data_IF_698463966711
#
_entry.id   IF_698463966711
#
_cell.length_a   1.000
_cell.length_b   1.000
_cell.length_c   1.000
_cell.angle_alpha   90.00
_cell.angle_beta   90.00
_cell.angle_gamma   90.00
#
_symmetry.space_group_name_H-M   'P 1'
#
loop_
_entity.id
_entity.type
_entity.pdbx_description
1 polymer ?
#
# COMPACT_ATOMS: atom_id res chain seq x y z
N UNK A 1 11.85 3.82 -4.82
CA UNK A 1 11.70 2.91 -3.48
C UNK A 1 10.71 2.70 -3.41
N UNK A 2 9.49 2.24 -3.33
CA UNK A 2 7.91 2.57 -2.85
C UNK A 2 7.61 1.52 -1.52
N UNK A 3 7.10 2.37 -0.42
CA UNK A 3 7.00 1.76 0.70
C UNK A 3 4.98 1.76 0.37
N UNK A 4 4.78 0.53 1.18
CA UNK A 4 3.75 0.11 1.13
C UNK A 4 3.32 -0.34 2.70
N UNK A 5 2.26 0.62 3.83
CA UNK A 5 2.08 0.17 4.81
C UNK A 5 0.68 -0.12 4.60
N UNK A 6 0.09 -1.25 5.43
CA UNK A 6 -1.12 -1.71 5.90
C UNK A 6 -1.03 -1.86 7.67
N UNK A 7 -2.27 -1.14 8.07
CA UNK A 7 -2.80 -1.08 8.96
C UNK A 7 -4.55 -2.10 9.48
N UNK A 8 -4.35 -2.45 10.79
CA UNK A 8 -5.53 -2.82 10.93
C UNK A 8 -6.19 -2.10 12.26
N UNK A 9 -6.94 -1.39 11.71
CA UNK A 9 -7.62 -0.58 13.00
C UNK A 9 -8.94 -1.35 13.98
N UNK A 10 -8.49 -1.47 14.58
CA UNK A 10 -9.67 -2.17 15.77
C UNK A 10 -10.77 -1.14 16.47
N UNK A 11 -12.09 -0.48 15.57
CA UNK A 11 -12.83 0.13 15.55
C UNK A 11 -14.07 -0.71 17.20
N UNK A 12 -14.25 0.59 18.17
CA UNK A 12 -14.20 -0.78 19.72
C UNK A 12 -16.08 -1.02 19.35
N UNK A 13 -16.52 -0.69 18.03
CA UNK A 13 -18.21 -1.54 17.83
C UNK A 13 -17.98 -2.72 16.90
N UNK A 14 -16.24 -3.22 16.81
CA UNK A 14 -16.77 -4.87 16.19
C UNK A 14 -16.04 -4.78 14.33
N UNK A 15 -16.29 -3.76 13.81
CA UNK A 15 -15.87 -3.72 12.46
C UNK A 15 -14.43 -3.36 12.68
N UNK A 16 -13.56 -4.71 11.50
CA UNK A 16 -12.30 -4.11 10.99
C UNK A 16 -12.35 -3.61 9.91
N UNK A 17 -11.85 -2.48 9.81
CA UNK A 17 -11.13 -1.89 8.55
C UNK A 17 -9.78 -2.01 8.23
N UNK A 18 -9.92 -2.44 7.00
CA UNK A 18 -8.23 -2.70 6.30
C UNK A 18 -7.64 -1.64 5.98
N UNK A 19 -6.30 -0.93 6.12
CA UNK A 19 -6.50 0.19 5.30
C UNK A 19 -4.89 -0.39 4.85
N UNK A 20 -4.81 0.40 3.69
CA UNK A 20 -3.70 0.37 2.86
C UNK A 20 -2.77 1.25 2.43
N UNK A 21 -2.07 1.85 2.69
CA UNK A 21 -1.54 3.11 2.33
C UNK A 21 0.02 2.98 1.20
N UNK A 22 -0.06 3.33 0.17
CA UNK A 22 0.87 3.26 -0.54
C UNK A 22 1.61 5.15 -0.43
N UNK A 23 3.17 5.24 -0.18
CA UNK A 23 4.06 5.89 -0.26
C UNK A 23 4.83 6.11 -1.14
N UNK A 24 5.44 7.00 -2.24
CA UNK A 24 6.43 7.24 -3.67
C UNK A 24 6.14 6.65 -4.89
N UNK A 25 4.86 6.20 -5.04
CA UNK A 25 4.52 5.75 -6.40
C UNK A 25 4.24 7.17 -7.19
N UNK A 26 4.88 7.35 -8.14
CA UNK A 26 4.77 8.41 -9.08
C UNK A 26 3.40 8.48 -9.30
N UNK A 27 3.14 10.20 -9.89
CA UNK A 27 1.75 10.48 -9.77
C UNK A 27 1.17 9.88 -11.10
N UNK A 28 1.67 9.89 -12.53
CA UNK A 28 1.36 8.87 -13.53
C UNK A 28 0.51 7.54 -13.12
N UNK A 29 1.34 7.04 -12.25
CA UNK A 29 1.52 5.49 -11.90
C UNK A 29 -0.07 5.29 -11.29
N UNK A 30 -0.24 6.51 -10.25
CA UNK A 30 -1.72 6.20 -9.36
C UNK A 30 -2.79 6.08 -10.15
N UNK A 31 -3.10 6.39 -11.32
CA UNK A 31 -4.62 5.88 -11.63
C UNK A 31 -4.66 4.48 -12.33
N UNK A 32 -2.98 3.91 -12.93
CA UNK A 32 -3.18 2.15 -13.25
C UNK A 32 -3.16 1.92 -11.74
N UNK A 33 -2.55 2.10 -10.56
CA UNK A 33 -2.49 1.44 -9.67
C UNK A 33 -4.38 1.38 -9.17
N UNK A 34 -5.36 2.45 -9.51
CA UNK A 34 -6.18 2.21 -8.90
C UNK A 34 -7.23 0.90 -9.86
N UNK A 35 -6.58 1.37 -11.10
CA UNK A 35 -7.42 0.48 -11.93
C UNK A 35 -7.34 -0.57 -11.93
N UNK A 36 -6.12 -1.12 -11.21
CA UNK A 36 -5.08 -1.78 -11.76
C UNK A 36 -6.04 -3.01 -10.41
N UNK A 37 -6.00 -2.40 -8.95
CA UNK A 37 -6.27 -2.62 -8.05
C UNK A 37 -7.75 -2.80 -7.61
N UNK A 38 -8.69 -2.67 -9.24
CA UNK A 38 -10.23 -2.29 -9.31
C UNK A 38 -11.24 -1.68 -7.37
N UNK A 39 -10.19 -0.74 -7.33
CA UNK A 39 -10.78 0.03 -5.86
C UNK A 39 -10.37 1.89 -5.90
N UNK A 40 -11.19 2.36 -6.08
CA UNK A 40 -10.76 3.96 -6.14
C UNK A 40 -9.88 4.36 -4.59
N UNK A 41 -8.73 4.96 -4.77
CA UNK A 41 -8.19 5.37 -3.13
C UNK A 41 -9.17 6.29 -2.51
N UNK A 42 -9.06 6.20 -0.96
CA UNK A 42 -10.35 7.15 -0.81
C UNK A 42 -9.71 8.73 -0.13
N UNK A 43 -8.30 8.12 -0.17
CA UNK A 43 -7.50 9.45 -0.05
C UNK A 43 -6.13 9.75 -0.05
N UNK A 44 -5.62 10.80 -0.98
CA UNK A 44 -4.94 11.34 -1.51
C UNK A 44 -4.28 12.75 -1.08
N UNK A 45 -3.01 12.16 -0.93
CA UNK A 45 -1.71 13.68 -1.19
C UNK A 45 -0.89 13.46 -1.82
N UNK A 46 -0.94 14.42 -2.92
CA UNK A 46 -0.50 14.64 -4.21
C UNK A 46 1.10 15.35 -3.67
N UNK A 47 1.39 15.94 -2.63
CA UNK A 47 2.35 16.70 -2.21
C UNK A 47 3.28 15.53 -1.80
N UNK A 48 3.00 14.10 -0.44
CA UNK A 48 3.94 13.67 -0.29
C UNK A 48 3.75 12.38 -1.17
N UNK A 49 3.31 12.51 -2.43
CA UNK A 49 3.09 10.74 -2.99
C UNK A 49 1.93 9.98 -2.60
N UNK A 50 1.15 10.51 -1.34
CA UNK A 50 0.93 9.12 -0.27
C UNK A 50 -0.73 8.51 -1.01
N UNK A 51 -1.27 7.45 -0.93
CA UNK A 51 -2.90 7.44 -1.22
C UNK A 51 -2.76 6.22 -0.34
N UNK A 52 -4.45 6.31 -0.24
CA UNK A 52 -5.13 5.39 0.67
C UNK A 52 -5.92 4.72 0.25
N UNK A 53 -6.19 3.37 0.51
CA UNK A 53 -7.03 2.48 -0.04
C UNK A 53 -7.80 1.60 0.98
N UNK A 54 -9.08 1.55 1.04
CA UNK A 54 -9.59 0.98 2.11
C UNK A 54 -9.99 -0.63 1.45
N UNK A 55 -8.98 -1.12 1.06
CA UNK A 55 -9.18 -3.02 0.52
C UNK A 55 -7.87 -3.09 1.18
N UNK A 56 -8.24 -4.73 1.17
CA UNK A 56 -7.27 -5.67 1.50
C UNK A 56 -5.21 -5.98 0.65
N UNK A 57 -4.70 -5.49 1.56
CA UNK A 57 -3.55 -5.13 1.32
C UNK A 57 -3.04 -6.17 0.27
N UNK A 58 -3.02 -7.63 -0.45
CA UNK A 58 -2.54 -8.58 -0.95
C UNK A 58 -3.35 -7.85 -2.60
N UNK A 59 -4.71 -6.80 -2.53
CA UNK A 59 -5.03 -6.24 -3.61
C UNK A 59 -4.10 -4.95 -4.36
N UNK A 60 -3.55 -4.19 -3.57
CA UNK A 60 -2.77 -3.23 -3.79
C UNK A 60 -1.42 -4.04 -4.32
N UNK A 61 -0.91 -4.87 -3.60
CA UNK A 61 0.54 -5.50 -3.77
C UNK A 61 0.28 -6.20 -5.21
N UNK A 62 -0.83 -7.06 -5.87
CA UNK A 62 -1.27 -7.62 -6.89
C UNK A 62 -1.00 -6.40 -8.28
N UNK A 63 -1.69 -5.51 -7.68
CA UNK A 63 -1.91 -4.79 -8.55
C UNK A 63 -0.09 -4.19 -8.80
N UNK A 64 0.56 -3.97 -8.39
CA UNK A 64 1.69 -3.13 -7.88
C UNK A 64 3.10 -3.95 -8.71
N UNK A 65 2.81 -5.64 -8.33
CA UNK A 65 3.42 -6.96 -9.25
C UNK A 65 3.06 -6.47 -10.77
N UNK A 66 1.89 -6.55 -11.02
CA UNK A 66 1.63 -6.27 -12.60
C UNK A 66 2.57 -4.96 -13.23
N UNK A 67 2.48 -4.12 -12.13
CA UNK A 67 3.40 -2.89 -12.87
C UNK A 67 4.48 -2.65 -12.54
N UNK A 68 5.38 -4.19 -12.42
CA UNK A 68 6.69 -4.50 -12.53
C UNK A 68 7.73 -4.16 -11.09
N UNK A 69 6.57 -3.56 -9.84
CA UNK A 69 6.65 -3.56 -8.41
C UNK A 69 7.52 -4.93 -7.87
N UNK A 70 8.66 -5.19 -7.18
CA UNK A 70 8.82 -6.52 -6.29
C UNK A 70 8.94 -6.25 -5.00
N UNK A 71 8.83 -7.03 -4.21
CA UNK A 71 8.76 -6.88 -2.76
C UNK A 71 10.39 -6.93 -2.70
N UNK A 72 11.00 -6.42 -1.38
CA UNK A 72 12.46 -6.08 -1.71
C UNK A 72 12.19 -6.34 -0.19
N UNK A 73 11.87 -5.91 0.64
CA UNK A 73 11.61 -6.76 2.11
C UNK A 73 9.93 -6.25 2.86
N UNK A 74 9.92 -6.91 3.32
CA UNK A 74 8.69 -7.08 4.74
C UNK A 74 8.95 -7.03 6.14
N UNK A 75 8.10 -6.51 6.50
CA UNK A 75 8.45 -6.07 8.49
C UNK A 75 6.81 -5.94 8.79
N UNK A 76 7.18 -6.07 10.61
CA UNK A 76 6.09 -5.92 11.08
C UNK A 76 6.21 -5.52 12.30
N UNK A 77 5.57 -4.08 12.26
CA UNK A 77 5.56 -3.61 14.27
C UNK A 77 5.20 -3.17 14.60
N UNK A 78 4.44 -3.41 15.83
CA UNK A 78 3.28 -2.82 16.57
C UNK A 78 3.30 -1.48 17.80
N UNK A 79 2.33 -0.81 17.04
CA UNK A 79 2.12 0.93 17.65
C UNK A 79 1.40 0.68 18.51
N UNK A 80 1.96 1.18 20.40
CA UNK A 80 0.72 0.72 20.90
C UNK A 80 1.48 1.18 22.04
N UNK A 81 0.91 1.15 23.23
CA UNK A 81 1.65 1.65 24.84
C UNK A 81 0.19 1.21 25.59
N UNK A 82 -0.08 -0.49 25.42
CA UNK A 82 -0.95 -1.22 26.59
C UNK A 82 -2.78 -0.56 26.34
N UNK A 83 -3.19 -1.48 25.10
CA UNK A 83 -4.89 -1.70 25.21
C UNK A 83 -4.99 -1.51 23.60
N UNK A 84 -4.82 -0.74 23.10
CA UNK A 84 -4.71 -0.58 21.47
C UNK A 84 -3.63 -1.04 20.49
N UNK A 85 -3.10 -2.21 20.58
CA UNK A 85 -2.36 -2.41 19.98
C UNK A 85 -2.18 -2.78 18.19
N UNK A 86 -1.89 -1.71 17.66
CA UNK A 86 -1.80 -1.34 15.87
C UNK A 86 -1.20 -2.59 15.70
N UNK A 87 -1.40 -3.41 15.00
CA UNK A 87 -0.37 -4.23 14.13
C UNK A 87 -0.25 -3.58 12.89
N UNK A 88 0.81 -3.07 12.55
CA UNK A 88 1.01 -2.08 11.01
C UNK A 88 2.34 -3.44 10.54
N UNK A 89 1.72 -4.03 9.00
CA UNK A 89 2.10 -4.58 8.54
C UNK A 89 3.38 -3.02 6.96
N UNK A 90 4.81 -3.41 7.08
CA UNK A 90 5.30 -2.76 5.63
C UNK A 90 5.56 -3.39 4.61
N UNK A 91 5.75 -3.05 3.89
CA UNK A 91 6.43 -3.72 2.52
C UNK A 91 6.96 -2.55 1.74
N UNK A 92 8.74 -2.81 1.54
CA UNK A 92 9.18 -1.88 0.34
C UNK A 92 9.49 -2.70 -0.78
N UNK A 93 9.18 -1.91 -2.29
CA UNK A 93 8.68 -2.27 -3.07
C UNK A 93 9.79 -1.68 -4.32
N UNK A 94 10.77 -2.10 -5.09
CA UNK A 94 11.75 -1.51 -5.55
C UNK A 94 10.84 -2.13 -7.08
N UNK A 95 11.35 -1.20 -8.30
CA UNK A 95 10.85 -1.61 -9.75
C UNK A 95 12.49 -1.76 -10.87
N UNK A 96 12.97 -2.55 -11.17
CA UNK A 96 14.08 -2.80 -12.07
C UNK A 96 13.75 -1.87 -13.09
N UNK A 97 14.83 -0.83 -13.56
CA UNK A 97 14.42 -0.28 -14.70
C UNK A 97 14.74 -1.04 -15.92
N UNK A 98 15.19 -2.16 -15.72
CA UNK A 98 15.29 -3.81 -16.95
C UNK A 98 14.61 -3.99 -17.31
N UNK A 99 12.95 -4.13 -16.63
CA UNK A 99 11.78 -5.06 -17.17
C UNK A 99 11.17 -3.62 -17.99
N UNK A 100 11.56 -2.75 -18.28
CA UNK A 100 10.83 -2.05 -19.08
C UNK A 100 10.98 -1.69 -20.46
N UNK A 101 11.89 -2.48 -20.84
CA UNK A 101 12.75 -2.66 -22.29
C UNK A 101 11.66 -3.99 -23.42
N UNK A 102 11.02 -4.66 -22.71
CA UNK A 102 11.05 -5.82 -23.26
C UNK A 102 8.92 -5.81 -23.29
N UNK A 103 8.54 -5.02 -23.65
CA UNK A 103 6.74 -4.91 -24.22
C UNK A 103 6.40 -4.45 -25.32
#
# INVERSE_FOLDING_TARGET
>A
MIWIGAYKVLQGSGYFTQVCTVDGLPLNEFRVLAEKSTTSPEWRDEKNRRVEFATPTFNVLNALEQMGYKVVTSGAFVTGHNKFDQREFVWTLHRSSTEMECQ
#
